data_IF_270136114589
#
_entry.id   IF_270136114589
#
_cell.length_a   1.000
_cell.length_b   1.000
_cell.length_c   1.000
_cell.angle_alpha   90.00
_cell.angle_beta   90.00
_cell.angle_gamma   90.00
#
_symmetry.space_group_name_H-M   'P 1'
#
loop_
_entity.id
_entity.type
_entity.pdbx_description
1 polymer ?
#
# COMPACT_ATOMS: atom_id res chain seq x y z
N UNK A 1 4.50 5.18 -13.72
CA UNK A 1 4.83 5.69 -15.19
C UNK A 1 6.39 5.47 -14.73
N UNK A 2 7.30 7.06 -14.18
CA UNK A 2 8.71 7.67 -14.42
C UNK A 2 9.42 6.73 -13.83
N UNK A 3 9.27 5.29 -12.66
CA UNK A 3 9.94 4.49 -12.84
C UNK A 3 9.94 4.00 -13.77
N UNK A 4 8.95 2.96 -14.73
CA UNK A 4 9.21 2.24 -15.93
C UNK A 4 9.70 2.55 -16.87
N UNK A 5 10.14 4.37 -17.07
CA UNK A 5 10.63 5.07 -17.98
C UNK A 5 12.34 5.45 -18.08
N UNK A 6 12.33 5.85 -16.78
CA UNK A 6 13.72 6.45 -16.67
C UNK A 6 14.39 6.30 -15.04
N UNK A 7 13.18 5.50 -14.35
CA UNK A 7 13.58 5.46 -12.70
C UNK A 7 14.80 4.38 -12.51
N UNK A 8 15.04 3.15 -13.35
CA UNK A 8 15.22 1.87 -13.18
C UNK A 8 16.83 2.26 -13.98
N UNK A 9 16.32 2.48 -15.26
CA UNK A 9 17.81 2.28 -16.27
C UNK A 9 17.69 3.85 -16.89
N UNK A 10 19.03 4.38 -17.76
CA UNK A 10 18.60 5.69 -18.23
C UNK A 10 18.50 5.30 -19.98
N UNK A 11 17.53 5.86 -20.22
CA UNK A 11 16.83 5.68 -21.78
C UNK A 11 18.15 5.36 -22.76
N UNK A 12 18.82 6.92 -22.84
CA UNK A 12 19.61 7.31 -23.10
C UNK A 12 21.04 6.56 -23.91
N UNK A 13 21.08 5.40 -22.99
CA UNK A 13 21.80 4.52 -23.42
C UNK A 13 21.43 2.88 -23.97
N UNK A 14 20.12 3.10 -24.18
CA UNK A 14 19.67 2.13 -24.59
C UNK A 14 19.12 2.25 -26.33
N UNK A 15 18.79 1.18 -26.91
CA UNK A 15 18.11 1.07 -27.96
C UNK A 15 16.72 0.82 -28.28
N UNK A 16 15.95 1.28 -29.49
CA UNK A 16 14.52 0.95 -29.36
C UNK A 16 14.25 -0.30 -29.08
N UNK A 17 14.64 -1.29 -29.48
CA UNK A 17 14.97 -3.02 -29.53
C UNK A 17 15.59 -3.38 -28.20
N UNK A 18 16.48 -2.95 -27.44
CA UNK A 18 16.36 -2.95 -25.93
C UNK A 18 15.80 -2.72 -24.80
N UNK A 19 14.96 -1.06 -25.29
CA UNK A 19 13.60 -1.45 -24.29
C UNK A 19 12.19 -2.13 -24.46
N UNK A 20 12.17 -2.37 -25.71
CA UNK A 20 11.02 -3.22 -26.05
C UNK A 20 11.40 -4.93 -25.48
N UNK A 21 12.74 -5.53 -25.76
CA UNK A 21 13.11 -6.51 -25.06
C UNK A 21 12.69 -6.54 -23.53
N UNK A 22 13.26 -5.19 -22.79
CA UNK A 22 13.50 -5.27 -21.54
C UNK A 22 11.70 -5.27 -21.04
N UNK A 23 10.72 -4.42 -21.99
CA UNK A 23 9.54 -4.33 -21.41
C UNK A 23 8.46 -5.48 -21.51
N UNK A 24 9.17 -6.18 -22.79
CA UNK A 24 8.52 -7.48 -22.78
C UNK A 24 8.93 -8.54 -21.87
N UNK A 25 10.19 -8.82 -21.46
CA UNK A 25 10.56 -9.53 -20.28
C UNK A 25 10.01 -9.60 -18.93
N UNK A 26 10.28 -7.99 -18.57
CA UNK A 26 9.12 -7.54 -17.53
C UNK A 26 7.62 -8.37 -17.50
N UNK A 27 6.87 -7.66 -18.49
CA UNK A 27 5.58 -8.60 -18.80
C UNK A 27 5.34 -9.42 -18.52
N UNK A 28 6.64 -10.44 -19.23
CA UNK A 28 6.42 -12.16 -18.89
C UNK A 28 6.72 -12.85 -17.78
N UNK A 29 7.80 -12.02 -17.15
CA UNK A 29 7.71 -12.37 -15.68
C UNK A 29 6.96 -12.14 -14.84
N UNK A 30 5.98 -10.64 -14.98
CA UNK A 30 5.21 -10.13 -13.75
C UNK A 30 3.68 -11.20 -13.85
N UNK A 31 3.44 -11.86 -15.29
CA UNK A 31 2.35 -13.21 -15.31
C UNK A 31 2.62 -13.78 -14.73
N UNK A 32 3.86 -14.42 -14.78
CA UNK A 32 4.06 -15.52 -14.32
C UNK A 32 4.14 -15.36 -12.74
N UNK A 33 4.89 -14.69 -11.94
CA UNK A 33 4.96 -14.35 -11.01
C UNK A 33 3.96 -14.01 -10.15
N UNK A 34 2.78 -13.19 -10.58
CA UNK A 34 1.85 -12.90 -10.22
C UNK A 34 0.89 -14.00 -9.83
N UNK A 35 0.71 -14.61 -10.88
CA UNK A 35 0.06 -16.06 -11.18
C UNK A 35 0.68 -17.20 -9.70
N UNK A 36 1.48 -17.38 -9.93
CA UNK A 36 2.21 -18.03 -9.11
C UNK A 36 1.82 -17.71 -7.48
N UNK A 37 1.98 -16.75 -7.07
CA UNK A 37 1.63 -16.03 -5.88
C UNK A 37 0.16 -16.18 -5.80
N UNK A 38 -0.85 -15.81 -6.38
CA UNK A 38 -2.24 -15.86 -6.27
C UNK A 38 -2.53 -17.11 -6.47
N UNK A 39 -2.06 -17.77 -7.01
CA UNK A 39 -2.21 -19.65 -6.78
C UNK A 39 -1.82 -19.95 -5.08
N UNK A 40 -0.94 -19.45 -4.92
CA UNK A 40 -0.44 -20.12 -3.14
C UNK A 40 -1.27 -19.40 -2.76
N UNK A 41 -1.93 -18.51 -2.62
CA UNK A 41 -2.68 -17.03 -1.73
C UNK A 41 -1.96 -16.29 -1.17
N UNK A 42 -1.04 -16.45 -1.79
CA UNK A 42 0.00 -15.29 -0.81
C UNK A 42 -0.44 -14.06 -1.53
N UNK A 43 -0.03 -12.99 -0.38
CA UNK A 43 -0.25 -11.53 -0.59
C UNK A 43 0.93 -11.27 -1.64
N UNK A 44 1.36 -10.63 -2.50
CA UNK A 44 2.32 -9.62 -3.43
C UNK A 44 2.12 -8.69 -3.72
N UNK A 45 3.68 -7.88 -3.79
CA UNK A 45 3.05 -6.13 -4.53
C UNK A 45 3.09 -6.39 -5.69
N UNK A 46 2.74 -5.78 -6.58
CA UNK A 46 2.60 -5.13 -7.82
C UNK A 46 3.87 -4.12 -8.00
N UNK A 47 3.64 -3.15 -7.30
CA UNK A 47 5.02 -2.22 -7.32
C UNK A 47 6.47 -2.98 -6.93
N UNK A 48 6.56 -3.55 -6.42
CA UNK A 48 7.66 -4.23 -6.07
C UNK A 48 8.39 -5.17 -6.97
N UNK A 49 7.37 -6.40 -7.46
CA UNK A 49 7.39 -7.23 -8.68
C UNK A 49 7.93 -6.32 -9.90
N UNK A 50 7.28 -5.24 -10.10
CA UNK A 50 7.60 -4.48 -11.68
C UNK A 50 9.07 -3.67 -11.15
N UNK A 51 9.44 -3.36 -9.85
CA UNK A 51 10.55 -2.87 -9.60
C UNK A 51 11.47 -3.11 -9.94
N UNK A 52 11.39 -4.99 -9.12
CA UNK A 52 12.36 -5.87 -9.22
C UNK A 52 12.84 -6.48 -10.72
N UNK A 53 11.52 -6.64 -11.77
CA UNK A 53 11.80 -7.25 -12.59
C UNK A 53 12.67 -6.27 -13.58
N UNK A 54 12.11 -4.83 -14.11
CA UNK A 54 12.82 -3.89 -14.75
C UNK A 54 14.30 -3.69 -14.09
N UNK A 55 14.85 -3.86 -13.07
CA UNK A 55 16.30 -3.70 -12.55
C UNK A 55 16.76 -5.25 -13.16
N UNK A 56 15.90 -6.76 -13.04
CA UNK A 56 16.78 -7.67 -13.25
C UNK A 56 16.90 -7.70 -15.12
N UNK A 57 15.69 -7.35 -15.87
CA UNK A 57 15.66 -6.84 -17.61
C UNK A 57 16.89 -6.09 -17.93
N UNK A 58 17.17 -4.62 -17.33
CA UNK A 58 18.10 -3.90 -17.45
C UNK A 58 19.29 -4.42 -17.03
N UNK A 59 19.59 -4.64 -15.81
CA UNK A 59 20.81 -5.46 -15.52
C UNK A 59 21.53 -6.68 -16.21
N UNK A 60 20.39 -7.78 -17.03
CA UNK A 60 20.68 -8.78 -17.65
C UNK A 60 21.06 -8.23 -19.09
N UNK A 61 20.61 -7.34 -19.98
CA UNK A 61 20.59 -6.40 -21.10
C UNK A 61 21.97 -5.49 -21.15
N UNK A 62 22.14 -5.21 -19.91
CA UNK A 62 23.27 -4.22 -19.78
C UNK A 62 24.95 -4.85 -19.84
N UNK A 63 24.76 -6.26 -19.19
CA UNK A 63 25.25 -7.54 -19.11
C UNK A 63 26.02 -7.75 -20.66
N UNK A 64 24.82 -8.31 -21.32
CA UNK A 64 25.02 -8.44 -22.41
C UNK A 64 25.86 -7.36 -23.29
N UNK A 65 25.12 -6.12 -23.75
CA UNK A 65 25.88 -5.32 -23.92
C UNK A 65 27.53 -5.13 -24.10
N UNK A 66 27.90 -4.98 -22.09
CA UNK A 66 29.18 -4.88 -21.96
C UNK A 66 30.24 -5.93 -22.50
N UNK A 67 29.69 -7.06 -22.61
CA UNK A 67 30.00 -8.04 -23.03
C UNK A 67 30.20 -7.72 -24.66
N UNK A 68 29.34 -7.49 -25.32
CA UNK A 68 29.20 -7.93 -26.96
C UNK A 68 29.88 -6.40 -27.70
N UNK A 69 29.74 -5.23 -26.60
CA UNK A 69 30.23 -3.90 -27.03
C UNK A 69 31.64 -3.37 -26.55
N UNK A 70 32.33 -3.08 -26.93
CA UNK A 70 33.90 -2.57 -26.35
C UNK A 70 33.39 -1.02 -26.30
N UNK A 71 32.63 -0.41 -25.74
CA UNK A 71 31.90 0.86 -25.95
C UNK A 71 32.38 1.47 -25.11
N UNK A 72 33.03 1.41 -24.14
CA UNK A 72 33.65 2.13 -23.01
C UNK A 72 32.93 2.41 -21.84
N UNK A 73 31.52 2.06 -21.72
CA UNK A 73 30.90 2.21 -21.43
C UNK A 73 30.74 1.58 -19.95
N UNK A 74 30.33 2.01 -18.67
CA UNK A 74 30.53 1.46 -17.94
C UNK A 74 29.26 0.85 -17.48
N UNK A 75 28.78 -0.36 -16.33
CA UNK A 75 27.34 -0.91 -15.66
C UNK A 75 26.68 0.42 -15.35
N UNK A 76 27.55 1.13 -14.50
CA UNK A 76 26.93 2.84 -13.44
C UNK A 76 26.46 3.22 -14.79
N UNK A 77 26.28 3.63 -15.88
CA UNK A 77 26.16 4.19 -17.06
C UNK A 77 24.93 4.43 -17.76
N UNK A 78 24.67 2.74 -17.89
CA UNK A 78 23.03 1.88 -17.88
C UNK A 78 22.69 2.19 -16.76
N UNK A 79 22.62 1.87 -15.70
CA UNK A 79 21.60 1.75 -14.99
C UNK A 79 21.43 2.88 -14.27
N UNK A 80 20.49 3.46 -13.18
CA UNK A 80 20.15 4.66 -12.50
C UNK A 80 20.00 3.98 -11.29
N UNK A 81 21.61 3.35 -10.69
CA UNK A 81 21.76 2.38 -9.12
C UNK A 81 21.34 3.64 -8.31
N UNK A 82 21.21 4.81 -7.84
CA UNK A 82 20.97 6.10 -6.94
C UNK A 82 19.38 5.72 -6.69
N UNK A 83 18.75 5.92 -7.63
CA UNK A 83 17.05 6.20 -7.61
C UNK A 83 17.11 4.79 -7.62
N UNK A 84 17.07 3.40 -8.41
CA UNK A 84 16.86 2.73 -7.88
C UNK A 84 16.82 2.19 -6.52
N UNK A 85 17.71 2.28 -5.82
CA UNK A 85 18.22 2.47 -4.28
C UNK A 85 17.32 3.47 -3.84
N UNK A 86 17.16 3.97 -4.07
CA UNK A 86 16.40 5.39 -2.96
C UNK A 86 14.63 4.79 -3.75
N UNK A 87 14.26 3.98 -4.62
CA UNK A 87 13.10 3.38 -4.47
C UNK A 87 12.85 2.20 -3.39
N UNK A 88 14.02 1.56 -3.57
CA UNK A 88 13.66 -0.03 -2.88
C UNK A 88 13.49 0.57 -1.60
N UNK A 89 15.01 1.53 -0.74
CA UNK A 89 14.36 1.93 0.41
C UNK A 89 13.73 2.47 0.30
N UNK A 90 12.29 3.44 -0.15
CA UNK A 90 11.16 3.87 0.17
C UNK A 90 10.40 3.06 0.11
N UNK A 91 10.58 1.76 -0.26
CA UNK A 91 9.11 0.51 -0.12
C UNK A 91 9.48 0.09 1.52
N UNK A 92 10.57 -0.13 1.69
CA UNK A 92 11.20 -0.77 2.94
C UNK A 92 10.77 0.09 4.30
N UNK A 93 11.13 1.33 3.83
CA UNK A 93 10.80 2.40 4.98
C UNK A 93 9.03 2.40 4.76
N UNK A 94 8.29 2.99 4.10
CA UNK A 94 6.56 2.93 4.07
C UNK A 94 6.38 1.75 4.66
N UNK A 95 6.91 0.31 4.70
CA UNK A 95 6.42 -0.84 5.41
C UNK A 95 6.54 -0.76 6.67
N UNK A 96 8.00 -0.70 7.32
CA UNK A 96 8.37 -0.12 8.93
C UNK A 96 7.06 1.02 8.90
N UNK A 97 6.79 2.11 9.02
CA UNK A 97 6.45 3.29 9.00
C UNK A 97 4.46 2.33 9.32
N UNK A 98 4.16 1.97 7.62
CA UNK A 98 2.46 1.59 8.19
C UNK A 98 2.43 0.54 9.65
N UNK A 99 3.30 -0.43 9.97
CA UNK A 99 3.92 -1.24 10.92
C UNK A 99 3.25 -0.46 12.09
N UNK A 100 4.29 0.66 12.66
CA UNK A 100 4.27 0.88 13.42
C UNK A 100 3.25 2.51 13.47
N UNK A 101 2.48 2.63 12.21
CA UNK A 101 1.07 3.34 12.84
C UNK A 101 0.38 2.54 13.10
N UNK A 102 0.57 1.80 12.66
CA UNK A 102 -0.87 0.67 12.81
C UNK A 102 -0.55 0.13 14.13
N UNK A 103 0.03 -0.02 14.76
CA UNK A 103 0.43 -0.70 16.13
C UNK A 103 0.19 0.80 16.74
N UNK A 104 0.43 1.95 17.04
CA UNK A 104 0.24 3.24 17.48
C UNK A 104 -0.87 3.63 17.44
N UNK A 105 -1.55 3.86 16.08
CA UNK A 105 -3.15 4.40 15.97
C UNK A 105 -4.22 3.34 16.69
N UNK A 106 -4.48 1.84 16.32
CA UNK A 106 -5.13 0.93 17.16
C UNK A 106 -4.75 1.25 18.26
N UNK A 107 -3.79 0.85 18.64
CA UNK A 107 -3.50 1.51 20.43
C UNK A 107 -4.42 2.44 21.09
N UNK A 108 -3.76 3.56 20.96
CA UNK A 108 -5.15 4.79 20.94
C UNK A 108 -6.14 4.56 20.53
N UNK A 109 -6.38 3.74 19.53
CA UNK A 109 -8.46 3.81 19.29
C UNK A 109 -8.72 3.14 20.42
N UNK A 110 -8.35 1.73 20.94
CA UNK A 110 -8.14 0.67 22.33
C UNK A 110 -8.24 1.50 23.25
N UNK A 111 -7.64 2.75 23.81
CA UNK A 111 -7.38 2.83 24.99
C UNK A 111 -9.12 3.57 24.54
N UNK A 112 -9.63 4.43 23.82
CA UNK A 112 -10.81 5.45 23.46
C UNK A 112 -11.70 4.56 23.83
N UNK A 113 -11.74 3.24 22.79
CA UNK A 113 -13.47 3.38 22.50
C UNK A 113 -13.49 1.58 23.49
N UNK A 114 -12.10 0.99 23.93
CA UNK A 114 -12.59 -0.57 24.25
C UNK A 114 -12.95 -1.58 22.73
N UNK A 115 -13.21 -2.93 23.82
CA UNK A 115 -13.37 -4.34 22.99
C UNK A 115 -14.98 -3.93 23.01
N UNK A 116 -15.15 -2.99 23.68
CA UNK A 116 -17.35 -2.62 23.92
C UNK A 116 -17.15 -1.39 23.80
N UNK A 117 -17.29 -1.25 22.17
CA UNK A 117 -17.08 0.37 21.67
C UNK A 117 -18.38 1.20 21.70
N UNK A 118 -19.75 0.34 21.97
CA UNK A 118 -21.05 0.73 21.79
C UNK A 118 -20.95 1.31 23.44
N UNK A 119 -20.57 1.07 24.57
CA UNK A 119 -20.52 1.98 25.84
C UNK A 119 -20.03 3.07 25.79
N UNK A 120 -18.92 3.43 24.66
CA UNK A 120 -17.73 4.30 24.02
C UNK A 120 -18.59 5.47 23.68
N UNK A 121 -19.72 5.29 23.10
CA UNK A 121 -19.78 6.00 21.41
C UNK A 121 -20.35 7.12 21.79
N UNK A 122 -20.69 7.96 22.92
CA UNK A 122 -21.51 8.91 22.70
C UNK A 122 -21.16 9.97 22.23
N UNK A 123 -19.86 10.94 22.64
CA UNK A 123 -19.22 11.87 22.14
C UNK A 123 -18.21 11.61 20.99
N UNK A 124 -17.58 10.58 21.53
CA UNK A 124 -16.02 9.61 21.03
C UNK A 124 -16.43 9.27 18.95
N UNK A 125 -17.86 9.11 19.15
CA UNK A 125 -18.36 8.77 17.91
C UNK A 125 -18.18 9.83 16.84
N UNK A 126 -19.06 10.80 17.49
CA UNK A 126 -18.48 12.25 16.46
C UNK A 126 -16.81 12.87 16.04
N UNK A 127 -16.21 12.71 17.50
CA UNK A 127 -14.76 12.72 16.87
C UNK A 127 -13.74 12.11 16.58
N UNK A 128 -14.57 11.10 16.34
CA UNK A 128 -13.71 9.46 15.67
C UNK A 128 -14.30 10.02 14.08
N UNK A 129 -15.42 9.98 13.81
CA UNK A 129 -15.85 10.41 12.31
C UNK A 129 -15.32 11.36 12.07
N UNK A 130 -15.60 12.62 12.81
CA UNK A 130 -15.11 13.73 12.23
C UNK A 130 -14.13 13.76 11.40
N UNK A 131 -12.58 13.15 12.78
CA UNK A 131 -11.55 13.25 12.21
C UNK A 131 -11.23 12.19 10.85
N UNK A 132 -12.09 10.95 11.10
CA UNK A 132 -11.59 9.99 9.92
C UNK A 132 -11.98 10.48 8.93
N UNK A 133 -13.41 11.14 8.02
CA UNK A 133 -14.00 11.30 7.22
C UNK A 133 -13.18 13.18 6.55
N UNK A 134 -12.81 13.74 7.18
CA UNK A 134 -12.25 14.55 7.16
C UNK A 134 -10.60 14.32 6.76
N UNK A 135 -10.37 13.24 7.21
CA UNK A 135 -8.96 12.70 6.97
C UNK A 135 -9.19 11.90 5.36
N UNK A 136 -10.04 11.36 4.98
CA UNK A 136 -10.25 10.64 3.72
C UNK A 136 -10.57 11.78 2.82
N UNK A 137 -10.98 13.05 2.94
CA UNK A 137 -11.58 13.61 2.09
C UNK A 137 -10.16 14.58 1.78
N UNK A 138 -9.50 15.49 2.69
CA UNK A 138 -8.37 16.03 2.86
C UNK A 138 -7.54 15.19 1.97
N UNK A 139 -6.95 14.33 2.05
CA UNK A 139 -6.25 13.04 1.58
C UNK A 139 -6.41 12.90 0.27
N UNK A 140 -7.59 12.27 -0.08
CA UNK A 140 -8.70 11.79 -1.44
C UNK A 140 -8.67 12.69 -2.51
N UNK A 141 -9.58 13.93 -2.20
CA UNK A 141 -9.45 15.10 -2.42
C UNK A 141 -8.69 16.00 -3.30
N UNK A 142 -8.34 16.36 -1.93
CA UNK A 142 -7.43 17.73 -1.38
C UNK A 142 -5.56 17.41 -2.20
N UNK A 143 -5.46 16.29 -1.93
CA UNK A 143 -4.05 15.94 -1.99
C UNK A 143 -3.92 14.92 -2.99
N UNK A 144 -5.10 14.10 -3.42
CA UNK A 144 -4.79 12.85 -3.72
C UNK A 144 -5.21 13.19 -5.98
N UNK A 145 -6.05 13.96 -6.11
CA UNK A 145 -6.41 14.57 -7.11
C UNK A 145 -6.15 15.53 -7.61
N UNK A 146 -5.09 16.60 -6.78
CA UNK A 146 -4.42 17.69 -7.60
C UNK A 146 -3.73 17.55 -8.79
N UNK A 147 -2.95 16.59 -9.91
CA UNK A 147 -2.81 16.65 -11.03
C UNK A 147 -3.69 16.27 -11.76
N UNK A 148 -5.20 15.96 -11.06
CA UNK A 148 -6.08 15.52 -11.90
C UNK A 148 -6.89 16.36 -13.26
N UNK A 149 -7.17 15.71 -14.37
CA UNK A 149 -8.11 16.74 -15.23
C UNK A 149 -9.20 17.78 -14.50
N UNK A 150 -9.40 17.15 -13.67
CA UNK A 150 -10.79 17.75 -13.25
C UNK A 150 -10.72 19.24 -12.87
N UNK A 151 -8.58 19.12 -11.98
CA UNK A 151 -8.52 20.12 -10.96
C UNK A 151 -7.93 21.68 -11.85
N UNK A 152 -8.52 22.46 -12.32
CA UNK A 152 -8.03 24.03 -12.77
C UNK A 152 -7.03 24.04 -11.80
N UNK A 153 -5.63 25.10 -12.35
CA UNK A 153 -4.90 26.17 -11.69
C UNK A 153 -5.33 26.87 -10.73
N UNK A 154 -6.18 27.87 -11.09
CA UNK A 154 -7.01 28.41 -10.29
C UNK A 154 -7.50 27.99 -8.76
N UNK A 155 -9.04 26.27 -9.19
CA UNK A 155 -8.95 25.64 -7.85
C UNK A 155 -7.81 24.99 -7.39
N UNK A 156 -6.43 24.58 -7.90
CA UNK A 156 -5.39 23.97 -7.24
C UNK A 156 -4.88 25.02 -5.95
N UNK A 157 -4.90 26.25 -6.66
CA UNK A 157 -4.41 27.72 -6.16
C UNK A 157 -5.67 28.04 -4.58
N UNK A 158 -7.16 28.24 -4.86
CA UNK A 158 -7.47 28.35 -4.38
C UNK A 158 -8.03 27.83 -3.27
N UNK A 159 -7.98 26.50 -3.40
CA UNK A 159 -7.35 24.94 -2.18
C UNK A 159 -6.24 25.27 -1.70
N UNK A 160 -5.44 25.38 -1.99
CA UNK A 160 -3.98 25.55 -1.27
C UNK A 160 -4.21 26.79 -0.44
N UNK A 161 -4.46 27.86 -0.88
CA UNK A 161 -4.81 29.30 0.21
C UNK A 161 -5.47 28.95 0.75
N UNK A 162 -7.11 28.05 1.11
CA UNK A 162 -8.00 28.15 1.96
C UNK A 162 -7.67 26.77 2.38
N UNK A 163 -7.06 25.77 2.48
CA UNK A 163 -6.73 24.23 3.21
C UNK A 163 -7.11 24.68 4.33
N UNK A 164 -6.51 25.05 4.93
CA UNK A 164 -6.61 25.53 7.05
C UNK A 164 -8.20 25.77 7.25
N UNK A 165 -8.74 26.58 6.48
CA UNK A 165 -10.63 26.88 6.72
C UNK A 165 -11.21 25.45 6.38
N UNK A 166 -10.87 25.01 4.93
CA UNK A 166 -11.37 23.43 4.15
C UNK A 166 -11.54 22.58 5.42
N UNK A 167 -10.26 22.69 5.82
CA UNK A 167 -9.63 21.08 6.90
C UNK A 167 -10.56 21.62 7.83
N UNK A 168 -11.06 22.91 8.45
CA UNK A 168 -11.82 23.05 9.95
C UNK A 168 -13.21 22.93 9.28
N UNK A 169 -13.78 23.58 8.96
CA UNK A 169 -14.86 23.64 8.08
C UNK A 169 -15.51 21.94 7.42
N UNK A 170 -14.72 21.54 6.57
CA UNK A 170 -14.96 19.89 6.85
C UNK A 170 -14.91 18.91 8.00
N UNK A 171 -14.01 19.15 9.35
CA UNK A 171 -13.64 18.75 10.43
C UNK A 171 -15.79 19.40 11.23
N UNK A 172 -15.78 20.30 11.29
CA UNK A 172 -16.72 20.51 12.26
C UNK A 172 -18.37 19.84 11.65
N UNK A 173 -18.50 20.04 10.14
CA UNK A 173 -19.28 19.54 9.05
C UNK A 173 -19.33 17.55 9.62
N UNK A 174 -18.24 17.28 9.44
CA UNK A 174 -18.52 15.81 9.31
C UNK A 174 -18.65 15.27 11.28
N UNK A 175 -17.97 16.09 12.68
CA UNK A 175 -18.31 15.74 13.62
C UNK A 175 -19.67 16.11 13.76
N UNK A 176 -20.68 16.92 13.59
CA UNK A 176 -22.00 17.48 13.10
C UNK A 176 -22.91 16.45 12.84
N UNK A 177 -22.32 15.95 11.77
CA UNK A 177 -23.07 14.58 11.00
C UNK A 177 -22.94 13.12 11.40
N UNK A 178 -21.73 13.19 12.19
CA UNK A 178 -21.76 12.01 12.75
C UNK A 178 -22.11 11.67 13.80
N UNK A 179 -22.38 12.83 14.74
CA UNK A 179 -23.12 12.73 15.77
C UNK A 179 -24.64 12.38 15.74
N UNK A 180 -25.53 13.23 14.35
CA UNK A 180 -26.76 13.45 13.63
C UNK A 180 -26.89 11.67 13.45
N UNK A 181 -26.33 11.00 13.15
CA UNK A 181 -26.12 10.03 12.08
C UNK A 181 -26.04 8.56 13.42
N UNK A 182 -25.35 9.17 14.85
CA UNK A 182 -25.55 8.35 15.98
C UNK A 182 -26.79 9.04 16.85
N UNK A 183 -27.25 9.85 16.42
CA UNK A 183 -28.74 9.64 17.07
C UNK A 183 -29.59 9.02 16.44
N UNK A 184 -29.13 8.77 14.77
CA UNK A 184 -30.32 8.08 13.89
C UNK A 184 -29.88 6.28 14.46
N UNK A 185 -29.23 6.30 15.20
CA UNK A 185 -28.62 4.86 15.82
C UNK A 185 -28.12 4.23 14.30
N UNK A 186 -27.12 5.24 13.96
CA UNK A 186 -26.35 4.11 12.61
C UNK A 186 -24.89 3.89 13.36
N UNK A 187 -24.83 3.05 13.05
CA UNK A 187 -23.28 2.68 13.56
C UNK A 187 -22.28 3.79 12.61
N UNK A 188 -21.34 4.60 13.24
CA UNK A 188 -20.30 5.48 13.19
C UNK A 188 -19.37 4.44 12.31
N UNK A 189 -18.63 3.65 13.34
CA UNK A 189 -17.83 2.84 12.17
C UNK A 189 -17.76 2.00 11.22
N UNK A 190 -19.50 1.61 11.41
CA UNK A 190 -19.88 0.84 9.55
C UNK A 190 -19.91 2.17 8.74
N UNK A 191 -19.85 3.39 9.26
CA UNK A 191 -20.11 4.29 7.68
C UNK A 191 -18.32 4.75 7.67
N UNK A 192 -17.64 4.96 8.67
CA UNK A 192 -16.00 4.97 8.28
C UNK A 192 -15.72 3.78 8.21
N UNK A 193 -15.90 2.38 8.30
CA UNK A 193 -15.35 1.31 7.19
C UNK A 193 -16.00 1.46 6.05
N UNK A 194 -17.21 1.60 4.96
CA UNK A 194 -17.84 1.56 4.22
C UNK A 194 -16.77 2.75 3.13
N UNK A 195 -16.39 4.00 3.71
CA UNK A 195 -15.77 4.94 3.05
C UNK A 195 -14.01 4.82 3.67
N UNK A 196 -14.21 4.32 4.41
CA UNK A 196 -12.50 3.92 4.63
C UNK A 196 -11.92 2.94 3.25
N UNK A 197 -13.37 1.76 2.97
CA UNK A 197 -13.32 0.75 2.01
C UNK A 197 -12.99 1.74 0.58
N UNK A 198 -14.00 2.24 0.46
CA UNK A 198 -13.89 3.70 -0.87
C UNK A 198 -12.92 4.14 -1.45
N UNK A 199 -11.73 4.46 -0.30
CA UNK A 199 -10.78 5.52 -0.23
C UNK A 199 -9.37 4.41 -0.14
N UNK A 200 -9.72 3.64 0.36
CA UNK A 200 -8.61 2.38 -0.01
C UNK A 200 -8.67 2.06 -1.48
N UNK A 201 -9.79 1.39 -1.98
CA UNK A 201 -9.63 1.04 -3.39
C UNK A 201 -9.31 2.31 -4.63
N UNK A 202 -9.79 3.60 -3.92
CA UNK A 202 -9.32 4.81 -4.88
C UNK A 202 -7.91 4.72 -4.76
N UNK A 203 -7.47 4.49 -3.32
CA UNK A 203 -5.64 5.06 -3.29
C UNK A 203 -5.17 3.48 -4.12
N UNK A 204 -5.38 2.28 -4.09
CA UNK A 204 -5.36 1.59 -5.06
C UNK A 204 -4.80 1.29 -6.37
N UNK A 205 -6.45 1.94 -6.73
CA UNK A 205 -6.52 2.51 -8.12
C UNK A 205 -5.56 3.68 -8.64
N UNK A 206 -5.16 4.22 -8.11
CA UNK A 206 -4.57 5.45 -8.53
C UNK A 206 -2.69 4.93 -8.22
N UNK A 207 -2.40 4.04 -7.73
CA UNK A 207 -1.20 3.65 -7.62
C UNK A 207 -1.09 2.32 -8.59
N UNK A 208 -1.78 1.12 -8.31
CA UNK A 208 -1.58 -0.06 -9.03
C UNK A 208 -1.77 -0.13 -10.53
N UNK A 209 -3.16 0.45 -10.84
CA UNK A 209 -3.29 0.40 -12.01
C UNK A 209 -2.51 0.89 -12.69
N UNK A 210 -1.71 2.34 -12.31
CA UNK A 210 -0.58 2.78 -13.58
C UNK A 210 0.92 2.01 -13.41
N UNK A 211 0.94 1.18 -12.04
CA UNK A 211 2.25 -0.13 -12.03
C UNK A 211 1.70 -1.13 -13.27
N UNK A 212 0.29 -1.42 -13.58
CA UNK A 212 0.19 -2.43 -14.20
C UNK A 212 0.85 -1.99 -15.85
N UNK A 213 0.20 -0.59 -15.85
CA UNK A 213 -0.30 -0.05 -17.44
C UNK A 213 1.47 0.46 -17.87
N UNK A 214 2.14 0.60 -16.52
CA UNK A 214 3.07 1.55 -16.83
C UNK A 214 3.90 0.97 -17.72
N UNK A 215 4.51 -0.70 -17.87
CA UNK A 215 5.48 -1.22 -18.90
C UNK A 215 5.49 -1.03 -20.12
N UNK A 216 3.65 -1.66 -20.46
CA UNK A 216 3.08 -1.50 -21.43
C UNK A 216 3.21 -0.08 -22.12
N UNK A 217 2.95 0.62 -21.36
CA UNK A 217 2.44 2.48 -22.18
C UNK A 217 4.37 2.76 -22.46
N UNK A 218 4.72 2.12 -21.66
CA UNK A 218 6.33 2.73 -22.05
C UNK A 218 6.80 2.05 -23.30
N UNK A 219 6.35 0.48 -23.55
CA UNK A 219 6.82 -0.10 -25.00
C UNK A 219 6.27 0.84 -26.28
N UNK A 220 4.61 0.92 -25.86
CA UNK A 220 3.57 1.78 -26.76
C UNK A 220 4.47 3.05 -26.96
N UNK A 221 4.98 3.91 -26.28
CA UNK A 221 5.55 5.61 -25.91
C UNK A 221 6.99 4.98 -26.94
N UNK A 222 7.77 4.33 -26.67
CA UNK A 222 9.08 3.87 -27.68
C UNK A 222 8.61 3.30 -29.12
N UNK A 223 7.36 2.86 -29.41
CA UNK A 223 6.90 2.37 -30.47
C UNK A 223 6.35 3.93 -31.61
N UNK A 224 5.78 4.12 -30.58
CA UNK A 224 5.16 5.18 -31.72
C UNK A 224 6.37 6.69 -31.50
N UNK A 225 7.82 6.84 -30.75
CA UNK A 225 8.48 7.96 -30.98
C UNK A 225 9.32 7.47 -31.92
N UNK A 226 10.12 5.74 -31.84
CA UNK A 226 10.72 5.06 -33.28
C UNK A 226 10.15 5.34 -34.47
N UNK A 227 8.41 5.12 -34.57
CA UNK A 227 7.87 5.04 -36.10
C UNK A 227 7.86 6.40 -36.44
N UNK A 228 8.05 7.91 -35.31
CA UNK A 228 7.84 9.10 -35.84
C UNK A 228 9.25 9.38 -36.21
N UNK A 229 10.20 9.07 -35.12
CA UNK A 229 11.36 9.82 -35.33
C UNK A 229 12.14 9.01 -35.99
N UNK A 230 12.66 7.61 -35.55
CA UNK A 230 13.58 6.68 -36.06
C UNK A 230 13.67 6.25 -37.35
N UNK A 231 13.13 6.60 -38.43
CA UNK A 231 13.60 6.83 -39.69
C UNK A 231 13.83 4.75 -40.06
N UNK A 232 13.61 4.05 -39.51
CA UNK A 232 14.05 2.36 -39.71
C UNK A 232 15.99 2.21 -38.86
N UNK A 233 16.03 3.39 -38.25
CA UNK A 233 17.53 2.86 -37.95
C UNK A 233 17.47 2.05 -36.35
N UNK A 234 18.44 1.02 -36.73
CA UNK A 234 18.67 0.06 -35.38
C UNK A 234 19.19 1.12 -34.56
N UNK A 235 19.90 1.60 -34.59
CA UNK A 235 20.85 2.25 -33.58
C UNK A 235 19.88 3.76 -32.89
N UNK A 236 18.42 3.49 -33.07
CA UNK A 236 17.85 4.84 -32.67
C UNK A 236 17.65 4.83 -30.80
N UNK A 237 18.35 5.98 -29.99
CA UNK A 237 18.49 5.90 -29.12
C UNK A 237 16.64 6.33 -27.82
N UNK A 238 16.62 5.66 -27.31
CA UNK A 238 15.09 6.36 -26.46
C UNK A 238 15.57 7.46 -25.43
N UNK A 239 16.19 8.49 -25.75
CA UNK A 239 16.01 9.70 -24.73
C UNK A 239 14.81 10.43 -24.78
N UNK A 240 13.65 10.30 -25.33
CA UNK A 240 12.59 11.11 -25.18
C UNK A 240 11.87 10.19 -24.06
N UNK A 241 12.03 8.94 -23.70
CA UNK A 241 11.55 8.45 -22.30
C UNK A 241 11.79 9.20 -21.25
N UNK A 242 12.93 10.02 -21.34
CA UNK A 242 13.26 11.24 -20.18
C UNK A 242 12.50 12.46 -19.67
N UNK A 243 11.40 12.22 -21.32
CA UNK A 243 10.33 13.46 -21.20
C UNK A 243 8.91 13.20 -20.25
N UNK A 244 8.03 13.83 -19.58
CA UNK A 244 6.94 13.29 -18.82
C UNK A 244 6.34 12.56 -19.84
N UNK A 245 5.59 11.73 -19.23
CA UNK A 245 4.63 10.83 -19.86
C UNK A 245 3.28 11.14 -20.21
N UNK A 246 3.00 11.28 -21.05
CA UNK A 246 1.44 11.64 -21.75
C UNK A 246 0.61 10.20 -22.14
N UNK A 247 -0.16 9.69 -20.74
CA UNK A 247 -0.99 8.96 -21.34
C UNK A 247 -2.24 8.51 -21.75
N UNK A 248 -2.64 8.45 -22.80
CA UNK A 248 -4.36 8.36 -23.17
C UNK A 248 -5.33 7.64 -22.22
N UNK A 249 -5.73 8.63 -21.97
CA UNK A 249 -7.14 8.39 -20.80
C UNK A 249 -7.90 6.86 -21.69
N UNK A 250 -7.95 6.77 -22.56
CA UNK A 250 -8.64 5.70 -23.07
C UNK A 250 -7.89 4.37 -22.71
N UNK A 251 -6.75 4.06 -22.75
CA UNK A 251 -5.74 3.00 -21.83
C UNK A 251 -5.82 2.67 -20.48
N UNK A 252 -5.84 4.16 -19.97
CA UNK A 252 -6.48 3.98 -18.49
C UNK A 252 -7.81 3.19 -17.94
N UNK A 253 -8.82 3.78 -19.27
CA UNK A 253 -9.74 3.13 -18.74
C UNK A 253 -10.54 2.08 -19.25
N UNK A 254 -9.45 1.52 -20.15
CA UNK A 254 -9.46 -0.73 -20.28
C UNK A 254 -8.86 -0.74 -19.23
N UNK A 255 -7.94 -0.42 -18.96
CA UNK A 255 -7.28 -1.14 -18.32
C UNK A 255 -8.10 -1.35 -16.61
N UNK A 256 -8.42 -0.08 -16.37
CA UNK A 256 -9.46 -0.12 -15.21
C UNK A 256 -10.67 -0.85 -15.18
N UNK A 257 -11.09 -0.99 -16.63
CA UNK A 257 -12.42 -2.24 -16.72
C UNK A 257 -11.86 -3.88 -16.72
N UNK A 258 -10.86 -4.28 -17.10
CA UNK A 258 -9.89 -5.21 -17.31
C UNK A 258 -10.33 -5.64 -15.80
N UNK A 259 -9.62 -4.89 -14.97
CA UNK A 259 -8.77 -4.97 -13.82
C UNK A 259 -9.70 -4.84 -12.75
N UNK A 260 -11.21 -4.51 -12.45
CA UNK A 260 -12.52 -4.94 -12.07
C UNK A 260 -12.88 -6.07 -12.31
N UNK A 261 -13.17 -6.57 -14.12
CA UNK A 261 -13.57 -7.69 -14.36
C UNK A 261 -12.59 -8.82 -13.49
N UNK A 262 -11.18 -8.76 -13.84
CA UNK A 262 -10.39 -9.83 -13.21
C UNK A 262 -10.57 -9.91 -11.98
N UNK A 263 -10.60 -8.86 -10.96
CA UNK A 263 -10.85 -9.07 -9.31
C UNK A 263 -12.35 -9.47 -8.89
N UNK A 264 -13.34 -9.13 -9.76
CA UNK A 264 -14.68 -9.96 -9.58
C UNK A 264 -14.72 -11.58 -9.96
N UNK A 265 -14.19 -12.11 -10.39
CA UNK A 265 -14.28 -12.86 -11.21
C UNK A 265 -13.22 -14.16 -10.82
N UNK A 266 -12.03 -13.73 -10.60
CA UNK A 266 -11.23 -14.37 -10.26
C UNK A 266 -11.16 -15.00 -8.69
N UNK A 267 -11.22 -16.51 -8.90
CA UNK A 267 -10.92 -16.99 -7.49
C UNK A 267 -9.64 -17.13 -6.21
N UNK A 268 -8.46 -16.89 -7.62
CA UNK A 268 -7.69 -16.82 -6.81
C UNK A 268 -7.02 -15.65 -6.17
N UNK A 269 -7.65 -14.49 -6.67
CA UNK A 269 -7.86 -12.98 -6.06
C UNK A 269 -8.58 -13.31 -4.35
N UNK A 270 -9.92 -13.91 -4.98
CA UNK A 270 -10.11 -14.11 -3.15
C UNK A 270 -9.77 -15.14 -2.08
N UNK A 271 -8.76 -15.93 -2.52
CA UNK A 271 -7.89 -16.30 -1.96
C UNK A 271 -6.88 -15.96 -1.51
N UNK A 272 -6.01 -14.69 -1.68
CA UNK A 272 -4.96 -13.90 -1.33
C UNK A 272 -6.09 -12.49 -0.36
N UNK A 273 -7.14 -12.41 -0.87
CA UNK A 273 -8.13 -11.47 0.25
C UNK A 273 -8.21 -12.38 1.51
N UNK A 274 -9.12 -13.78 1.93
CA UNK A 274 -8.75 -14.19 2.63
C UNK A 274 -7.53 -14.36 3.47
N UNK A 275 -6.53 -14.81 3.22
CA UNK A 275 -4.88 -14.94 3.98
C UNK A 275 -4.78 -13.78 4.10
N UNK A 276 -4.87 -12.55 3.48
CA UNK A 276 -4.61 -11.21 4.48
C UNK A 276 -5.63 -11.02 5.29
N UNK A 277 -6.85 -11.53 5.59
CA UNK A 277 -8.00 -11.24 6.59
C UNK A 277 -7.63 -12.26 7.44
N UNK A 278 -7.23 -13.47 7.58
CA UNK A 278 -6.79 -14.06 8.34
C UNK A 278 -5.52 -14.22 9.32
N UNK A 279 -4.36 -13.26 8.71
CA UNK A 279 -3.33 -12.91 9.31
C UNK A 279 -3.79 -12.11 10.37
N UNK A 280 -4.55 -11.05 9.77
CA UNK A 280 -5.15 -9.98 11.02
C UNK A 280 -6.02 -10.44 11.69
N UNK A 281 -6.16 -11.98 12.02
CA UNK A 281 -7.40 -12.17 13.09
C UNK A 281 -6.91 -11.81 14.31
N UNK A 282 -8.28 -11.83 14.96
CA UNK A 282 -8.29 -11.75 16.45
C UNK A 282 -8.18 -12.96 17.46
N UNK A 283 -8.83 -14.00 17.17
CA UNK A 283 -8.76 -15.25 17.58
C UNK A 283 -7.45 -15.97 16.64
N UNK A 284 -7.21 -16.79 17.80
CA UNK A 284 -5.92 -17.91 17.28
C UNK A 284 -6.69 -18.99 16.01
N UNK A 285 -6.55 -19.05 15.21
CA UNK A 285 -6.93 -19.44 13.88
C UNK A 285 -6.02 -20.45 13.27
N UNK A 286 -6.06 -21.47 11.89
CA UNK A 286 -5.37 -22.68 11.70
C UNK A 286 -4.17 -21.57 11.27
N UNK A 287 -2.73 -22.26 11.34
CA UNK A 287 -1.64 -21.81 11.01
C UNK A 287 -1.11 -22.40 9.27
N UNK A 288 -1.53 -21.32 8.42
CA UNK A 288 -1.20 -22.43 6.80
C UNK A 288 0.05 -22.59 6.54
N UNK A 289 1.08 -22.19 7.31
CA UNK A 289 2.76 -21.87 7.36
C UNK A 289 3.65 -22.83 8.44
N UNK A 290 4.08 -23.26 8.44
CA UNK A 290 5.62 -23.65 8.91
C UNK A 290 6.25 -21.93 9.66
N UNK A 291 6.60 -22.26 10.80
CA UNK A 291 7.63 -21.60 11.88
C UNK A 291 8.59 -21.37 11.08
N UNK A 292 9.58 -19.77 11.02
CA UNK A 292 10.74 -19.89 10.54
C UNK A 292 11.78 -19.86 12.09
N UNK A 293 13.18 -20.04 12.60
CA UNK A 293 13.80 -19.94 12.92
C UNK A 293 13.97 -18.15 13.34
N UNK A 294 14.51 -17.37 12.26
CA UNK A 294 14.51 -16.00 12.32
C UNK A 294 13.54 -15.48 13.00
N UNK A 295 12.33 -15.57 12.90
CA UNK A 295 11.04 -15.51 13.83
C UNK A 295 10.68 -16.17 14.85
N UNK A 296 11.30 -17.11 15.33
CA UNK A 296 11.10 -17.42 17.01
C UNK A 296 12.27 -16.62 17.60
N UNK A 297 13.42 -16.19 16.87
CA UNK A 297 14.23 -15.27 17.62
C UNK A 297 13.74 -14.22 18.11
N UNK A 298 12.89 -13.38 16.83
CA UNK A 298 12.29 -12.09 17.28
C UNK A 298 11.40 -12.05 18.31
N UNK A 299 10.37 -13.20 18.32
CA UNK A 299 9.46 -12.92 18.97
C UNK A 299 10.14 -13.59 20.38
N UNK A 300 11.12 -14.05 20.76
CA UNK A 300 11.25 -14.13 22.24
C UNK A 300 12.13 -13.05 22.77
N UNK A 301 13.24 -12.28 21.99
CA UNK A 301 13.34 -11.31 22.08
C UNK A 301 12.36 -9.93 22.31
N UNK A 302 11.62 -9.81 21.86
CA UNK A 302 10.40 -9.09 22.05
C UNK A 302 9.53 -9.72 23.41
N UNK A 303 9.71 -10.67 23.39
CA UNK A 303 8.59 -11.36 25.08
C UNK A 303 9.47 -10.97 25.88
N UNK A 304 10.89 -10.52 25.58
CA UNK A 304 11.72 -10.85 27.08
C UNK A 304 11.42 -8.97 27.61
N UNK A 305 11.24 -8.22 26.48
CA UNK A 305 11.10 -6.63 26.51
C UNK A 305 10.22 -6.46 27.15
N UNK A 306 9.20 -7.16 26.13
CA UNK A 306 7.27 -6.80 26.93
C UNK A 306 7.24 -7.02 28.05
N UNK A 307 8.09 -8.01 28.52
CA UNK A 307 7.86 -8.85 30.14
C UNK A 307 8.58 -7.77 31.06
N UNK A 308 10.03 -7.25 30.69
CA UNK A 308 10.66 -6.21 31.58
C UNK A 308 9.70 -5.05 31.18
N UNK A 309 8.94 -4.14 30.40
CA UNK A 309 8.08 -3.13 30.65
C UNK A 309 7.42 -3.63 31.51
N UNK A 310 6.54 -4.58 31.59
CA UNK A 310 5.29 -5.31 32.54
C UNK A 310 5.63 -5.10 33.59
N UNK A 311 6.51 -5.49 34.15
CA UNK A 311 7.13 -5.67 35.26
C UNK A 311 7.71 -4.28 35.66
N UNK A 312 8.13 -3.74 35.11
CA UNK A 312 8.36 -1.56 35.90
C UNK A 312 7.19 -1.02 35.63
N UNK A 313 6.05 -1.56 34.99
CA UNK A 313 4.56 -0.41 35.20
C UNK A 313 4.10 -0.41 36.68
N UNK A 314 3.68 0.54 37.12
CA UNK A 314 2.87 0.83 38.28
C UNK A 314 1.21 -0.27 38.11
N UNK A 315 1.18 -1.05 39.70
CA UNK A 315 0.26 -2.18 39.75
C UNK A 315 -1.67 -1.15 38.34
N UNK A 316 -1.49 0.17 39.52
CA UNK A 316 -2.51 1.25 38.53
C UNK A 316 -2.87 1.16 37.34
N UNK A 317 -1.47 1.44 36.64
CA UNK A 317 -1.67 1.25 35.13
C UNK A 317 -1.76 0.03 34.78
N UNK A 318 -1.25 -1.10 35.33
CA UNK A 318 -1.49 -2.39 34.32
C UNK A 318 -3.08 -2.58 34.68
N UNK A 319 -3.68 -2.50 35.90
CA UNK A 319 -5.21 -2.93 36.18
C UNK A 319 -6.13 -2.19 35.19
N UNK A 320 -5.80 -0.70 34.99
CA UNK A 320 -6.39 0.33 34.22
C UNK A 320 -6.09 -0.35 32.53
N UNK A 321 -5.59 -0.36 31.84
CA UNK A 321 -4.75 -0.75 30.75
C UNK A 321 -5.12 -2.36 30.48
N UNK A 322 -5.24 -3.19 31.45
CA UNK A 322 -5.73 -4.42 31.55
C UNK A 322 -7.84 -4.44 31.25
N UNK A 323 -8.42 -3.76 32.08
CA UNK A 323 -9.62 -3.03 31.68
C UNK A 323 -10.01 -2.90 30.03
N UNK A 324 -9.39 -1.94 29.90
CA UNK A 324 -8.94 -1.40 28.17
C UNK A 324 -9.04 -2.60 26.74
N UNK A 325 -8.24 -3.46 27.41
CA UNK A 325 -7.55 -4.74 26.42
C UNK A 325 -8.77 -5.82 26.92
N UNK A 326 -9.24 -5.78 27.59
CA UNK A 326 -10.70 -7.01 27.66
C UNK A 326 -11.12 -7.69 26.39
N UNK A 327 -10.75 -8.47 25.84
CA UNK A 327 -11.15 -9.26 25.10
C UNK A 327 -12.48 -9.60 25.19
N UNK A 328 -12.39 -10.54 26.41
CA UNK A 328 -14.02 -11.00 26.65
C UNK A 328 -14.93 -10.36 26.29
N UNK A 329 -14.50 -8.71 26.79
CA UNK A 329 -16.58 -8.10 26.10
C UNK A 329 -16.37 -7.80 24.58
N UNK A 330 -15.46 -8.71 23.81
CA UNK A 330 -15.40 -7.82 22.30
C UNK A 330 -16.34 -8.64 21.53
N UNK A 331 -17.40 -7.27 21.02
CA UNK A 331 -18.48 -7.33 20.15
C UNK A 331 -17.99 -7.61 18.79
N UNK A 332 -17.90 -8.77 18.60
CA UNK A 332 -17.74 -9.73 16.89
C UNK A 332 -18.81 -10.32 16.25
N UNK A 333 -18.97 -9.09 15.15
CA UNK A 333 -20.10 -9.55 13.92
C UNK A 333 -19.83 -11.37 13.53
N UNK A 334 -20.90 -12.00 13.21
CA UNK A 334 -20.68 -13.07 13.06
C UNK A 334 -19.74 -13.90 11.68
N UNK A 335 -18.94 -13.93 11.86
CA UNK A 335 -17.78 -14.60 10.99
C UNK A 335 -16.87 -13.30 10.57
N UNK A 336 -16.89 -12.18 11.03
CA UNK A 336 -15.53 -11.09 11.46
C UNK A 336 -14.58 -11.70 11.75
N UNK A 337 -13.18 -11.41 11.38
CA UNK A 337 -12.06 -11.90 11.46
C UNK A 337 -11.38 -11.31 12.43
N UNK A 338 -12.07 -9.63 12.88
CA UNK A 338 -11.84 -9.10 13.85
C UNK A 338 -13.21 -7.37 13.85
N UNK A 339 -12.70 -6.69 15.28
CA UNK A 339 -13.64 -6.20 15.32
C UNK A 339 -14.49 -4.96 14.41
N UNK A 340 -14.89 -4.72 14.56
CA UNK A 340 -15.58 -2.84 13.49
C UNK A 340 -14.64 -1.83 13.82
N UNK A 341 -14.01 -1.69 15.69
CA UNK A 341 -12.99 -0.67 15.94
C UNK A 341 -11.58 -0.62 14.84
N UNK A 342 -11.22 -2.03 14.45
CA UNK A 342 -9.97 -2.29 13.88
C UNK A 342 -9.96 -2.37 12.65
N UNK A 343 -11.56 -2.38 11.85
CA UNK A 343 -11.66 -2.88 10.61
C UNK A 343 -11.77 -0.97 10.09
N UNK A 344 -12.74 -0.51 10.98
CA UNK A 344 -12.66 1.38 10.29
C UNK A 344 -10.82 1.54 10.60
N UNK A 345 -9.98 1.51 11.74
CA UNK A 345 -8.72 1.96 11.49
C UNK A 345 -7.73 1.57 10.66
N UNK A 346 -7.73 -0.06 10.19
CA UNK A 346 -7.06 -0.53 9.34
C UNK A 346 -7.41 -0.10 7.78
N UNK A 347 -8.11 0.06 7.50
CA UNK A 347 -9.51 0.64 6.37
C UNK A 347 -8.70 2.75 5.85
N UNK A 348 -9.11 2.85 7.15
CA UNK A 348 -8.87 4.51 7.46
C UNK A 348 -7.39 4.82 6.82
N UNK A 349 -6.56 3.98 8.20
CA UNK A 349 -4.60 4.59 7.94
C UNK A 349 -4.19 3.81 6.94
N UNK A 350 -4.35 2.60 6.17
CA UNK A 350 -4.30 2.42 5.07
C UNK A 350 -4.37 3.26 3.78
N UNK A 351 -5.49 4.00 3.68
CA UNK A 351 -5.99 4.46 2.39
C UNK A 351 -5.01 6.10 2.72
N UNK A 352 -5.28 6.42 4.00
CA UNK A 352 -4.60 7.67 4.48
C UNK A 352 -2.78 7.96 3.84
N UNK A 353 -2.28 6.62 3.99
CA UNK A 353 -0.64 6.65 4.31
C UNK A 353 -0.70 6.18 2.93
N UNK A 354 -1.15 5.44 2.02
CA UNK A 354 -1.01 4.83 0.51
C UNK A 354 -1.54 6.19 -0.39
N UNK A 355 -2.68 6.91 0.09
CA UNK A 355 -2.66 8.43 -0.65
C UNK A 355 -1.68 9.94 -0.26
N UNK A 356 -1.40 9.75 1.05
CA UNK A 356 0.01 10.33 1.40
C UNK A 356 1.50 9.96 0.79
N UNK A 357 1.63 8.75 0.42
CA UNK A 357 2.88 8.30 -0.43
C UNK A 357 2.58 8.81 -1.58
N UNK A 358 1.36 8.34 -1.98
CA UNK A 358 1.16 8.76 -3.99
C UNK A 358 1.67 10.05 -4.09
N UNK A 359 1.10 11.60 -3.11
CA UNK A 359 1.26 12.64 -2.98
C UNK A 359 2.35 12.90 -3.10
N UNK A 360 3.02 12.34 -2.41
CA UNK A 360 4.52 12.66 -2.37
C UNK A 360 5.03 11.86 -3.21
N UNK A 361 4.68 11.35 -4.68
CA UNK A 361 5.30 10.86 -5.53
C UNK A 361 6.40 9.70 -4.99
N UNK A 362 6.44 9.39 -4.16
CA UNK A 362 7.00 7.91 -3.08
C UNK A 362 6.44 6.88 -4.08
N UNK A 363 7.45 5.57 -4.61
CA UNK A 363 7.21 4.69 -5.39
C UNK A 363 6.67 3.69 -3.51
N UNK A 364 5.53 3.40 -3.56
CA UNK A 364 5.52 2.64 -2.21
C UNK A 364 4.56 1.02 -3.12
N UNK A 365 4.59 -0.08 -1.81
CA UNK A 365 3.68 -0.86 -2.29
C UNK A 365 2.41 -1.11 -1.49
N UNK A 366 1.15 -0.81 -1.96
CA UNK A 366 0.06 -0.40 -1.32
C UNK A 366 -0.58 -1.83 -0.77
N UNK A 367 -0.23 -2.80 -1.62
CA UNK A 367 -0.47 -4.30 -0.98
C UNK A 367 0.29 -4.67 0.86
N UNK A 368 1.50 -4.42 0.82
CA UNK A 368 2.45 -4.35 2.58
C UNK A 368 1.86 -3.28 2.76
N UNK A 369 1.34 -1.82 2.13
CA UNK A 369 1.32 -1.08 3.25
C UNK A 369 -0.48 -1.19 4.33
N UNK A 370 -0.81 -1.44 3.65
CA UNK A 370 -2.22 -2.44 3.96
C UNK A 370 -2.08 -3.33 5.09
N UNK A 371 -1.54 -4.45 4.00
CA UNK A 371 -1.14 -5.31 5.31
C UNK A 371 -0.16 -5.20 6.81
N UNK A 372 0.81 -4.51 6.45
CA UNK A 372 1.51 -3.94 7.18
C UNK A 372 0.35 -2.91 8.69
N UNK A 373 -0.30 -2.31 7.97
CA UNK A 373 -1.15 -1.72 8.66
C UNK A 373 -2.12 -2.46 9.78
N UNK A 374 -2.52 -3.39 8.90
CA UNK A 374 -3.61 -4.60 9.86
C UNK A 374 -2.62 -5.62 10.65
N UNK A 375 -1.00 -5.75 10.41
CA UNK A 375 -0.35 -6.60 11.17
C UNK A 375 -0.02 -5.98 12.67
N UNK A 376 0.10 -4.45 12.57
CA UNK A 376 0.54 -3.30 13.78
C UNK A 376 -0.39 -2.93 14.42
N UNK A 377 -1.55 -3.15 13.84
CA UNK A 377 -3.18 -3.25 15.04
C UNK A 377 -3.36 -4.54 15.56
N UNK A 378 -3.16 -5.48 14.53
CA UNK A 378 -3.10 -6.89 15.02
C UNK A 378 -2.61 -6.86 16.47
N UNK A 379 -1.09 -6.40 16.43
CA UNK A 379 -0.08 -6.49 17.61
C UNK A 379 -0.81 -5.58 18.85
N UNK A 380 -0.96 -4.41 18.10
CA UNK A 380 -1.39 -3.87 19.58
C UNK A 380 -2.87 -4.28 20.01
N UNK A 381 -3.85 -5.07 19.53
CA UNK A 381 -4.62 -5.69 20.23
C UNK A 381 -4.43 -6.84 20.84
N UNK A 382 -3.19 -6.77 21.07
CA UNK A 382 -2.36 -7.98 21.59
C UNK A 382 -2.89 -9.57 21.17
N UNK A 383 -3.66 -9.34 19.47
CA UNK A 383 -3.70 -10.87 19.08
C UNK A 383 -2.61 -11.39 18.61
N UNK A 384 -1.48 -10.97 18.81
CA UNK A 384 -0.30 -12.23 18.62
C UNK A 384 0.20 -12.77 20.04
N UNK A 385 -0.47 -13.88 20.15
CA UNK A 385 0.09 -15.02 21.36
C UNK A 385 1.43 -15.68 21.04
N UNK A 386 2.09 -15.93 21.94
CA UNK A 386 3.73 -16.31 21.34
C UNK A 386 3.73 -17.49 20.07
N UNK A 387 3.24 -18.18 19.74
CA UNK A 387 3.04 -19.31 18.65
C UNK A 387 2.44 -18.35 17.53
N UNK A 388 1.00 -17.61 17.58
CA UNK A 388 0.70 -16.66 16.22
C UNK A 388 1.94 -16.10 16.02
N UNK A 389 2.34 -15.28 16.87
CA UNK A 389 3.27 -14.09 16.45
C UNK A 389 4.49 -14.66 15.47
N UNK A 390 4.89 -15.90 15.92
CA UNK A 390 6.56 -17.05 15.45
C UNK A 390 6.13 -16.99 13.54
N UNK A 391 4.38 -17.31 13.52
CA UNK A 391 3.49 -18.16 12.22
C UNK A 391 3.51 -16.67 11.36
N UNK A 392 3.03 -15.63 12.06
CA UNK A 392 2.66 -14.49 11.14
C UNK A 392 4.13 -13.74 10.66
N UNK A 393 5.59 -13.54 11.43
CA UNK A 393 6.35 -13.21 10.93
C UNK A 393 6.81 -13.92 10.34
N UNK A 394 6.69 -15.24 10.04
CA UNK A 394 7.50 -16.37 9.07
C UNK A 394 6.82 -15.95 7.82
N UNK A 395 5.38 -15.88 8.02
CA UNK A 395 4.97 -15.82 6.42
C UNK A 395 5.15 -14.59 5.73
N UNK A 396 5.44 -13.20 6.45
CA UNK A 396 5.91 -11.55 6.25
C UNK A 396 7.06 -11.82 5.37
N UNK A 397 7.86 -13.42 6.25
CA UNK A 397 8.96 -13.33 5.50
C UNK A 397 8.93 -14.25 4.06
N UNK A 398 7.97 -14.56 3.53
CA UNK A 398 7.78 -15.86 2.78
C UNK A 398 6.80 -14.96 1.63
N UNK A 399 6.55 -14.24 1.71
CA UNK A 399 5.55 -13.08 1.37
C UNK A 399 6.50 -12.06 0.87
N UNK A 400 7.10 -11.33 1.53
CA UNK A 400 8.00 -10.63 0.53
C UNK A 400 9.72 -11.08 -0.01
N UNK A 401 9.76 -10.73 -1.56
CA UNK A 401 10.85 -11.17 -2.24
C UNK A 401 11.82 -10.81 -1.58
N UNK A 402 12.73 -11.27 -1.15
CA UNK A 402 14.11 -10.75 -0.44
C UNK A 402 15.03 -11.44 -1.83
#
# INVERSE_FOLDING_TARGET
MDVARHGIFRPEQFYFQDIMCICLAVMAVDVILLDTFNFLGLPTSTTVSIVFELLGGTFALAMIKLAADDTGLTFADMLNSEKALSVIMAIFLSVAIAFVFGAVVQYIARLIFTFNYKSHMKWSAALFGGVAMTAIIYFILIKGMKDSSFMTPELSEWISTYTRHLVAGCFIFFCLLSQVLHWCRINIFKVVTLLGTFALALAFAGNDLVNFVGVPLTGYSSYMDYVANGNGSETFLMDSLNAPARTPFIFLALSGVVMIVALTTSRKARGVIKTSVDLARQDAGDEMFGSSGLARSIVRASSSLATGIDNAMPQGLKRWLGKRFDKDEAILENGAAFDMVRAAVNLLLASLLIALGTSLKLPLSTTYVAFMVAMGSSLADRAWGRESAVFRLSLIHISEPT
#
